data_IF_379948536300
#
_entry.id   IF_379948536300
#
_cell.length_a   1.000
_cell.length_b   1.000
_cell.length_c   1.000
_cell.angle_alpha   90.00
_cell.angle_beta   90.00
_cell.angle_gamma   90.00
#
_symmetry.space_group_name_H-M   'P 1'
#
loop_
_entity.id
_entity.type
_entity.pdbx_description
1 polymer ?
#
# COMPACT_ATOMS: atom_id res chain seq x y z
N UNK A 1 7.03 -27.04 -6.42
CA UNK A 1 5.39 -27.32 -6.10
C UNK A 1 5.20 -27.48 -4.51
N UNK A 2 5.01 -25.96 -4.32
CA UNK A 2 4.15 -26.07 -3.12
C UNK A 2 3.22 -26.51 -2.63
N UNK A 3 3.37 -27.42 -1.67
CA UNK A 3 1.85 -28.35 -1.74
C UNK A 3 1.58 -27.28 -0.09
N UNK A 4 0.81 -26.65 -0.18
CA UNK A 4 0.16 -25.95 1.01
C UNK A 4 -0.89 -27.20 1.29
N UNK A 5 -0.67 -27.57 3.20
CA UNK A 5 -1.57 -28.17 3.34
C UNK A 5 -3.06 -27.22 3.71
N UNK A 6 -3.99 -27.93 2.88
CA UNK A 6 -5.07 -27.25 3.23
C UNK A 6 -5.80 -27.30 4.44
N UNK A 7 -6.22 -26.33 4.92
CA UNK A 7 -6.86 -26.27 6.59
C UNK A 7 -8.73 -27.06 6.36
N UNK A 8 -8.55 -27.99 6.77
CA UNK A 8 -9.98 -29.73 6.70
C UNK A 8 -10.92 -28.86 7.86
N UNK A 9 -10.02 -27.96 8.89
CA UNK A 9 -11.38 -28.13 10.31
C UNK A 9 -11.87 -26.75 10.30
N UNK A 10 -13.37 -26.82 10.43
CA UNK A 10 -13.88 -25.62 9.93
C UNK A 10 -13.40 -24.54 10.71
N UNK A 11 -13.33 -24.61 12.27
CA UNK A 11 -12.91 -23.90 13.00
C UNK A 11 -11.66 -22.88 13.03
N UNK A 12 -10.64 -23.67 12.30
CA UNK A 12 -9.17 -23.41 11.98
C UNK A 12 -9.29 -22.61 10.86
N UNK A 13 -10.17 -22.43 9.57
CA UNK A 13 -10.63 -22.11 8.82
C UNK A 13 -11.22 -20.82 9.56
N UNK A 14 -11.98 -20.70 9.99
CA UNK A 14 -12.45 -19.34 10.75
C UNK A 14 -11.73 -18.53 11.59
N UNK A 15 -11.08 -18.69 12.15
CA UNK A 15 -9.98 -18.05 12.70
C UNK A 15 -8.80 -17.45 11.76
N UNK A 16 -8.52 -18.26 10.31
CA UNK A 16 -7.24 -17.80 9.86
C UNK A 16 -8.29 -16.70 9.24
N UNK A 17 -9.47 -17.06 9.10
CA UNK A 17 -10.01 -15.61 8.15
C UNK A 17 -10.22 -14.60 8.51
N UNK A 18 -10.57 -14.56 10.19
CA UNK A 18 -10.64 -13.47 10.80
C UNK A 18 -9.72 -12.64 11.21
N UNK A 19 -8.46 -13.53 11.51
CA UNK A 19 -7.05 -13.04 10.81
C UNK A 19 -6.65 -12.35 9.67
N UNK A 20 -6.78 -12.97 8.84
CA UNK A 20 -6.83 -12.06 7.50
C UNK A 20 -7.70 -11.15 7.32
N UNK A 21 -9.06 -10.89 7.26
CA UNK A 21 -9.70 -10.03 7.55
C UNK A 21 -9.03 -8.88 8.87
N UNK A 22 -8.54 -9.08 9.55
CA UNK A 22 -8.42 -7.39 10.46
C UNK A 22 -7.00 -7.28 9.88
N UNK A 23 -6.03 -8.28 9.32
CA UNK A 23 -4.68 -7.80 8.84
C UNK A 23 -5.59 -6.60 7.68
N UNK A 24 -6.40 -7.31 6.41
CA UNK A 24 -6.51 -6.44 5.41
C UNK A 24 -7.49 -4.68 6.00
N UNK A 25 -8.40 -4.97 7.45
CA UNK A 25 -8.98 -3.85 7.40
C UNK A 25 -7.83 -2.87 7.71
N UNK A 26 -6.83 -3.23 8.50
CA UNK A 26 -5.62 -2.53 9.25
C UNK A 26 -4.69 -2.07 7.88
N UNK A 27 -4.68 -3.11 6.89
CA UNK A 27 -4.24 -2.58 5.57
C UNK A 27 -5.27 -1.13 4.82
N UNK A 28 -6.54 -1.14 4.88
CA UNK A 28 -6.97 0.04 4.26
C UNK A 28 -7.01 0.81 4.81
N UNK A 29 -7.31 1.18 6.09
CA UNK A 29 -7.01 2.36 6.90
C UNK A 29 -6.02 2.76 7.07
N UNK A 30 -5.17 1.92 6.92
CA UNK A 30 -3.49 2.42 6.64
C UNK A 30 -2.95 3.04 5.67
N UNK A 31 -3.51 3.03 4.00
CA UNK A 31 -3.56 3.03 3.19
C UNK A 31 -4.30 4.44 3.25
N UNK A 32 -5.65 4.76 3.29
CA UNK A 32 -6.30 5.58 3.28
C UNK A 32 -5.89 6.73 4.55
N UNK A 33 -5.12 6.59 5.11
CA UNK A 33 -4.23 7.56 6.42
C UNK A 33 -3.60 7.72 5.40
N UNK A 34 -2.42 7.40 5.12
CA UNK A 34 -1.07 7.82 3.69
C UNK A 34 -1.98 8.31 2.82
N UNK A 35 -2.51 8.00 1.73
CA UNK A 35 -3.37 8.91 1.03
C UNK A 35 -3.86 10.29 1.26
N UNK A 36 -4.45 10.47 2.55
CA UNK A 36 -4.61 12.06 3.33
C UNK A 36 -3.97 12.41 3.88
N UNK A 37 -2.65 11.49 3.85
CA UNK A 37 -1.13 12.97 4.37
C UNK A 37 -0.32 13.29 3.49
N UNK A 38 -0.52 12.67 2.38
CA UNK A 38 0.15 13.20 1.24
C UNK A 38 0.21 14.82 0.76
N UNK A 39 -0.72 15.78 0.85
CA UNK A 39 -0.28 17.06 1.21
C UNK A 39 0.47 17.62 2.21
N UNK A 40 0.67 17.22 3.36
CA UNK A 40 1.69 17.37 4.18
C UNK A 40 2.69 16.75 4.23
N UNK A 41 2.59 15.50 3.98
CA UNK A 41 4.39 15.63 3.38
C UNK A 41 5.10 16.04 2.39
N UNK A 42 3.99 16.15 1.26
CA UNK A 42 4.63 16.77 0.11
C UNK A 42 5.11 18.52 0.47
N UNK A 43 4.38 19.02 1.35
CA UNK A 43 4.48 20.29 1.80
C UNK A 43 5.82 20.09 2.63
N UNK A 44 6.06 19.48 3.61
CA UNK A 44 7.01 18.91 4.24
C UNK A 44 8.37 18.93 3.70
N UNK A 45 8.45 17.69 2.85
CA UNK A 45 9.53 17.00 1.41
C UNK A 45 9.07 16.97 0.30
N UNK A 46 9.46 17.24 -0.59
CA UNK A 46 9.05 17.85 -2.02
C UNK A 46 9.54 16.13 -2.56
N UNK A 47 10.65 15.42 -1.91
CA UNK A 47 10.79 14.19 -2.55
C UNK A 47 9.91 13.47 -2.03
N UNK A 48 8.61 13.15 -0.88
CA UNK A 48 7.84 12.74 -0.54
C UNK A 48 7.12 12.19 -1.83
N UNK A 49 6.94 12.84 -2.57
CA UNK A 49 6.12 12.46 -3.98
C UNK A 49 6.65 11.10 -4.47
N UNK A 50 7.97 10.63 -4.64
CA UNK A 50 8.56 9.86 -5.17
C UNK A 50 9.03 8.53 -4.09
N UNK A 51 9.48 9.50 -3.18
CA UNK A 51 9.96 8.05 -2.04
C UNK A 51 8.85 7.36 -1.25
N UNK A 52 7.95 8.29 -1.03
CA UNK A 52 6.23 7.39 -0.33
C UNK A 52 6.33 6.49 -1.34
N UNK A 53 5.67 6.82 -2.64
CA UNK A 53 5.01 5.59 -3.49
C UNK A 53 5.66 5.14 -3.82
N UNK A 54 7.21 4.95 -4.38
CA UNK A 54 8.09 4.28 -3.81
C UNK A 54 8.18 2.36 -3.03
N UNK A 55 7.45 3.39 -1.91
CA UNK A 55 7.86 2.36 -0.46
C UNK A 55 6.43 1.45 -0.28
N UNK A 56 5.49 2.26 -0.68
CA UNK A 56 4.04 1.93 -0.80
C UNK A 56 4.15 0.61 -1.90
N UNK A 57 4.24 0.79 -2.96
CA UNK A 57 4.85 -0.29 -3.86
C UNK A 57 5.53 -1.22 -3.31
N UNK A 58 6.43 -1.18 -2.95
CA UNK A 58 7.61 -2.11 -2.15
C UNK A 58 6.32 -2.93 -1.57
N UNK A 59 5.75 -2.53 -0.24
CA UNK A 59 4.80 -3.13 0.84
C UNK A 59 3.58 -3.53 0.02
N UNK A 60 2.92 -2.73 -1.47
CA UNK A 60 2.11 -3.68 -1.80
C UNK A 60 2.67 -5.41 -2.30
N UNK A 61 4.11 -4.86 -3.05
CA UNK A 61 4.04 -6.39 -3.52
C UNK A 61 4.75 -7.36 -2.60
N UNK A 62 4.76 -7.23 -0.94
CA UNK A 62 5.48 -8.16 -0.32
C UNK A 62 3.95 -8.92 0.61
N UNK A 63 3.01 -7.47 0.67
CA UNK A 63 1.88 -7.85 1.32
C UNK A 63 0.82 -8.85 0.41
N UNK A 64 0.80 -8.37 -0.64
CA UNK A 64 0.59 -9.31 -1.88
C UNK A 64 0.80 -11.18 -1.99
N UNK A 65 2.40 -11.22 -1.99
CA UNK A 65 2.46 -12.28 -1.54
C UNK A 65 2.17 -13.40 0.23
N UNK A 66 1.96 -12.31 0.39
CA UNK A 66 1.92 -12.79 1.73
C UNK A 66 0.57 -13.23 1.78
N UNK A 67 -0.09 -12.45 1.59
CA UNK A 67 -1.96 -12.92 1.32
C UNK A 67 -1.96 -14.02 0.30
N UNK A 68 -1.31 -14.23 -0.90
CA UNK A 68 -1.92 -15.11 -1.69
C UNK A 68 -1.13 -16.60 -0.67
N UNK A 69 0.19 -16.05 0.35
CA UNK A 69 0.55 -17.94 0.66
C UNK A 69 -0.59 -17.91 1.86
N UNK A 70 -1.09 -17.01 2.64
CA UNK A 70 -2.78 -17.14 3.54
C UNK A 70 -3.89 -18.00 2.74
N UNK A 71 -3.81 -17.09 1.76
CA UNK A 71 -5.27 -17.81 0.94
C UNK A 71 -4.88 -18.91 0.09
N UNK A 72 -3.86 -19.70 -0.09
CA UNK A 72 -3.57 -21.20 -0.44
C UNK A 72 -3.48 -21.87 0.33
N UNK A 73 -4.12 -21.48 1.97
CA UNK A 73 -4.31 -22.27 3.08
C UNK A 73 -5.91 -23.12 2.91
N UNK A 74 -7.40 -22.41 1.88
CA UNK A 74 -8.37 -22.33 2.13
C UNK A 74 -8.89 -23.28 0.84
N UNK A 75 -9.54 -24.31 1.73
CA UNK A 75 -9.98 -25.17 0.27
C UNK A 75 -10.99 -24.40 -0.49
N UNK A 76 -10.85 -24.90 -1.94
CA UNK A 76 -11.21 -23.99 -2.85
C UNK A 76 -12.88 -24.44 -3.17
N UNK A 77 -13.29 -25.20 -2.24
CA UNK A 77 -14.68 -25.32 -2.32
C UNK A 77 -15.80 -24.57 -1.19
N UNK A 78 -14.79 -23.87 -0.81
CA UNK A 78 -15.76 -22.81 0.30
C UNK A 78 -15.59 -21.44 0.42
N UNK A 79 -16.80 -20.68 0.79
CA UNK A 79 -16.63 -19.38 0.46
C UNK A 79 -15.45 -18.59 0.70
N UNK A 80 -14.65 -18.81 1.77
CA UNK A 80 -13.74 -18.35 2.33
C UNK A 80 -11.99 -18.28 1.19
N UNK A 81 -12.25 -19.10 0.31
CA UNK A 81 -11.39 -18.68 -0.73
C UNK A 81 -12.20 -17.76 -1.72
N UNK A 82 -13.28 -17.20 -2.09
CA UNK A 82 -14.02 -16.16 -3.27
C UNK A 82 -13.65 -14.97 -2.32
N UNK A 83 -14.10 -15.21 -1.03
CA UNK A 83 -13.70 -13.98 0.00
C UNK A 83 -12.69 -13.22 0.27
N UNK A 84 -11.58 -14.00 0.62
CA UNK A 84 -10.08 -13.51 0.71
C UNK A 84 -9.49 -13.16 -0.45
N UNK A 85 -10.06 -13.93 -1.69
CA UNK A 85 -9.45 -13.06 -3.06
C UNK A 85 -10.44 -12.03 -3.80
N UNK A 86 -11.35 -11.54 -2.87
CA UNK A 86 -12.36 -10.13 -3.09
C UNK A 86 -11.67 -9.18 -2.25
N UNK A 87 -11.41 -9.58 -1.17
CA UNK A 87 -10.40 -9.03 0.20
C UNK A 87 -8.96 -8.58 -0.64
N UNK A 88 -8.55 -9.02 -0.81
CA UNK A 88 -7.42 -8.92 -2.03
C UNK A 88 -7.14 -8.07 -3.15
N UNK A 89 -8.52 -8.34 -3.50
CA UNK A 89 -8.43 -7.14 -4.90
C UNK A 89 -8.71 -5.68 -4.12
N UNK A 90 -9.12 -6.22 -2.88
CA UNK A 90 -9.86 -4.42 -2.68
C UNK A 90 -8.63 -4.05 -1.89
N UNK A 91 -7.57 -4.50 -1.67
CA UNK A 91 -6.19 -3.97 -0.93
C UNK A 91 -5.48 -3.28 -1.85
N UNK A 92 -5.47 -4.34 -2.87
CA UNK A 92 -4.46 -3.75 -4.23
C UNK A 92 -5.24 -2.43 -4.76
N UNK A 93 -6.24 -2.38 -4.62
CA UNK A 93 -7.40 -0.95 -4.92
C UNK A 93 -6.50 0.08 -3.98
N UNK A 94 -6.72 -0.20 -2.43
CA UNK A 94 -6.12 1.31 -1.65
C UNK A 94 -4.63 1.48 -1.81
N UNK A 95 -3.77 0.56 -2.06
CA UNK A 95 -2.19 0.60 -2.29
C UNK A 95 -2.34 1.48 -3.93
N UNK A 96 -3.31 1.20 -5.28
CA UNK A 96 -2.74 1.67 -6.11
C UNK A 96 -3.51 3.38 -5.45
N UNK A 97 -4.76 3.69 -4.29
CA UNK A 97 -5.36 5.01 -3.74
C UNK A 97 -4.57 5.69 -3.83
N UNK A 98 -3.42 5.29 -2.97
CA UNK A 98 -2.38 5.49 -2.04
C UNK A 98 -1.41 6.31 -2.91
N UNK A 99 -0.98 5.69 -3.38
CA UNK A 99 0.28 6.00 -5.18
C UNK A 99 -0.13 6.88 -5.88
N UNK A 100 -1.79 6.88 -5.99
CA UNK A 100 -2.18 7.94 -6.71
C UNK A 100 -2.29 9.43 -5.79
N UNK A 101 -2.87 9.43 -4.56
CA UNK A 101 -2.96 10.58 -4.13
C UNK A 101 -1.77 11.22 -3.64
N UNK A 102 -0.46 10.87 -3.71
CA UNK A 102 1.01 11.57 -3.42
C UNK A 102 0.98 12.33 -4.99
N UNK A 103 0.47 11.46 -6.36
CA UNK A 103 0.87 12.34 -7.63
C UNK A 103 -0.04 13.28 -8.06
N UNK A 104 -1.26 12.95 -7.46
CA UNK A 104 -2.43 14.38 -7.17
C UNK A 104 -1.85 15.70 -6.45
N UNK A 105 -1.59 15.08 -5.36
CA UNK A 105 -1.14 16.39 -4.39
C UNK A 105 0.20 17.02 -4.94
N UNK A 106 1.11 16.51 -5.18
CA UNK A 106 1.93 16.97 -6.25
C UNK A 106 1.39 18.13 -7.58
N UNK A 107 0.31 17.38 -8.31
CA UNK A 107 0.03 18.24 -9.42
C UNK A 107 -0.84 19.68 -9.29
N UNK A 108 -1.42 19.47 -7.95
CA UNK A 108 -1.89 20.70 -7.23
C UNK A 108 -1.11 21.78 -6.50
N UNK A 109 -0.26 21.19 -6.28
CA UNK A 109 1.03 22.55 -5.79
C UNK A 109 1.24 23.37 -7.06
N UNK A 110 1.74 24.58 -6.75
CA UNK A 110 1.75 25.66 -7.90
C UNK A 110 3.50 25.59 -8.75
N UNK A 111 4.07 25.03 -8.08
CA UNK A 111 5.43 24.37 -8.22
C UNK A 111 5.85 22.88 -8.12
N UNK A 112 5.56 22.27 -8.89
CA UNK A 112 5.21 20.50 -8.87
C UNK A 112 7.17 20.18 -8.77
N UNK A 113 7.60 20.38 -9.42
CA UNK A 113 9.21 20.15 -9.50
C UNK A 113 10.28 20.59 -8.84
N UNK A 114 9.97 21.64 -8.48
CA UNK A 114 11.45 23.09 -7.51
C UNK A 114 12.08 22.24 -6.42
N UNK A 115 13.04 21.71 -7.07
CA UNK A 115 14.40 21.18 -6.91
C UNK A 115 15.18 21.90 -6.48
N UNK A 116 14.72 23.24 -7.29
CA UNK A 116 15.68 24.54 -7.66
C UNK A 116 16.59 24.78 -6.06
N UNK A 117 17.59 24.09 -5.69
CA UNK A 117 18.46 24.84 -4.68
C UNK A 117 19.13 25.73 -5.14
N UNK A 118 18.64 27.06 -4.72
CA UNK A 118 19.55 28.46 -5.46
C UNK A 118 20.65 28.38 -4.60
N UNK A 119 22.05 27.95 -5.37
CA UNK A 119 23.00 28.20 -5.37
C UNK A 119 23.40 29.65 -5.49
N UNK A 120 23.52 30.07 -3.91
CA UNK A 120 23.55 32.00 -4.03
C UNK A 120 25.07 31.61 -4.68
N UNK A 121 25.18 31.94 -6.06
CA UNK A 121 26.80 32.61 -6.42
C UNK A 121 27.06 33.67 -5.66
N UNK A 122 27.63 33.79 -4.73
CA UNK A 122 28.15 34.29 -4.23
C UNK A 122 29.63 35.51 -5.29
N UNK A 123 28.89 36.11 -6.11
CA UNK A 123 29.71 37.21 -6.77
C UNK A 123 30.15 37.93 -5.42
N UNK A 124 31.74 37.82 -5.46
CA UNK A 124 32.54 38.25 -4.67
C UNK A 124 33.56 39.12 -5.75
N UNK A 125 32.65 40.70 -5.40
CA UNK A 125 33.09 41.73 -6.76
C UNK A 125 34.35 42.46 -6.03
N UNK A 126 35.47 41.85 -6.08
CA UNK A 126 37.29 42.98 -5.55
C UNK A 126 38.01 42.76 -6.75
#
# INVERSE_FOLDING_TARGET
>A
MIRSSVVTEYHDQQLIYEGYSNLIQGLFELMDSVSESAPVLIELDKQAEFRVPAAVREMAGVTDALLMQVMAVFPTDTSYSSQTANQRAQVNTHFRRAVHAFHLATANTGSPYSNTTTVAVAVAIE
#
